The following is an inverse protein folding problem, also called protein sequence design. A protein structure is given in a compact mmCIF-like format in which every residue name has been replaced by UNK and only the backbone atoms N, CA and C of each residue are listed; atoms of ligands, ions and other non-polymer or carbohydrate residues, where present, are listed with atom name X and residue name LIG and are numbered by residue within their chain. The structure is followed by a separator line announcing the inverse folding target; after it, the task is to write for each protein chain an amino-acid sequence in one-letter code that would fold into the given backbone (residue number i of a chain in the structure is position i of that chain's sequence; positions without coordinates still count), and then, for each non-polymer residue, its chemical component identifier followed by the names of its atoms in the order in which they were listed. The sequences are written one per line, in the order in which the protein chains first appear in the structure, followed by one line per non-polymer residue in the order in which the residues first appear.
data_IF_921812731872
#
_entry.id   IF_921812731872
#
_cell.length_a   1.000
_cell.length_b   1.000
_cell.length_c   1.000
_cell.angle_alpha   90.00
_cell.angle_beta   90.00
_cell.angle_gamma   90.00
#
_symmetry.space_group_name_H-M   'P 1'
#
loop_
_entity.id
_entity.type
_entity.pdbx_description
1 polymer ?
#
# COMPACT_ATOMS: atom_id res chain seq x y z
N UNK A 1 -15.02 -3.11 -4.18
CA UNK A 1 -13.43 -3.19 -5.00
C UNK A 1 -13.57 -2.97 -6.17
N UNK A 2 -14.50 -3.01 -7.14
CA UNK A 2 -14.06 -2.05 -8.45
C UNK A 2 -13.96 -0.87 -8.30
N UNK A 3 -14.84 -0.51 -7.82
CA UNK A 3 -15.31 1.13 -7.61
C UNK A 3 -14.04 1.81 -7.05
N UNK A 4 -12.62 1.38 -6.19
CA UNK A 4 -12.08 1.83 -5.91
C UNK A 4 -10.40 0.99 -6.83
N UNK A 5 -10.86 0.29 -7.48
CA UNK A 5 -9.67 0.01 -8.51
C UNK A 5 -9.30 1.17 -9.18
N UNK A 6 -7.78 1.60 -9.11
CA UNK A 6 -7.30 3.27 -10.04
C UNK A 6 -7.03 2.74 -10.89
N UNK A 7 -7.51 1.56 -12.03
CA UNK A 7 -7.08 0.83 -13.22
C UNK A 7 -8.41 -0.03 -13.85
N UNK A 8 -9.45 0.46 -13.24
CA UNK A 8 -10.41 -0.53 -13.58
C UNK A 8 -10.70 -0.69 -14.97
N UNK A 9 -10.91 0.20 -15.78
CA UNK A 9 -10.92 0.37 -17.19
C UNK A 9 -9.70 -0.42 -18.09
N UNK A 10 -8.47 -1.09 -17.37
CA UNK A 10 -7.71 -1.87 -17.86
C UNK A 10 -7.63 -3.38 -17.08
N UNK A 11 -8.22 -3.43 -16.16
CA UNK A 11 -8.58 -4.66 -15.32
C UNK A 11 -9.19 -4.50 -14.41
N UNK A 12 -10.49 -5.32 -14.53
CA UNK A 12 -11.41 -4.97 -13.51
C UNK A 12 -11.04 -6.87 -12.75
N UNK A 13 -11.22 -6.14 -11.10
CA UNK A 13 -10.92 -7.38 -10.18
C UNK A 13 -12.28 -8.57 -10.58
N UNK A 14 -11.81 -9.60 -10.23
CA UNK A 14 -13.05 -10.88 -10.53
C UNK A 14 -12.84 -11.69 -9.07
N UNK A 15 -11.70 -11.53 -8.89
CA UNK A 15 -11.51 -12.60 -7.47
C UNK A 15 -10.54 -11.92 -6.58
N UNK A 16 -10.29 -12.42 -5.42
CA UNK A 16 -9.65 -12.48 -4.42
C UNK A 16 -8.71 -13.71 -4.19
N UNK A 17 -7.31 -13.26 -3.33
CA UNK A 17 -6.57 -14.33 -2.97
C UNK A 17 -7.41 -15.20 -1.75
N UNK A 18 -6.70 -16.36 -1.57
CA UNK A 18 -7.10 -16.74 -0.16
C UNK A 18 -7.49 -15.99 1.14
N UNK A 19 -7.23 -15.40 1.28
CA UNK A 19 -6.70 -13.97 2.53
C UNK A 19 -7.74 -13.35 2.27
N UNK A 20 -8.37 -13.00 1.13
CA UNK A 20 -8.72 -11.81 1.04
C UNK A 20 -8.93 -10.66 0.86
N UNK A 21 -7.67 -10.24 1.48
CA UNK A 21 -6.95 -8.92 1.70
C UNK A 21 -6.72 -7.69 0.60
N UNK A 22 -7.21 -8.41 -0.70
CA UNK A 22 -7.13 -7.60 -2.19
C UNK A 22 -8.05 -7.72 -3.17
N UNK A 23 -8.44 -7.30 -4.99
CA UNK A 23 -8.71 -7.91 -5.14
C UNK A 23 -8.27 -8.19 -6.65
N UNK A 24 -8.42 -9.43 -7.56
CA UNK A 24 -7.22 -9.30 -8.47
C UNK A 24 -7.77 -9.70 -9.50
N UNK A 25 -7.16 -8.82 -10.88
CA UNK A 25 -8.11 -10.02 -12.14
C UNK A 25 -7.07 -10.91 -12.20
N UNK A 26 -7.86 -11.63 -13.58
CA UNK A 26 -6.95 -12.69 -13.95
C UNK A 26 -5.49 -12.51 -14.33
N UNK A 27 -4.74 -13.54 -13.68
CA UNK A 27 -3.35 -13.33 -13.93
C UNK A 27 -2.86 -11.88 -13.26
N UNK A 28 -3.12 -11.67 -12.20
CA UNK A 28 -2.72 -10.57 -11.37
C UNK A 28 -2.30 -10.77 -10.31
N UNK A 29 -0.77 -10.55 -9.84
CA UNK A 29 -0.09 -11.12 -8.65
C UNK A 29 0.15 -9.83 -8.06
N UNK A 30 0.67 -10.23 -6.73
CA UNK A 30 1.06 -8.88 -5.37
C UNK A 30 2.11 -9.05 -4.92
N UNK A 31 3.12 -8.54 -4.81
CA UNK A 31 3.85 -8.49 -3.60
C UNK A 31 3.62 -7.90 -2.15
N UNK A 32 3.70 -8.79 -1.25
CA UNK A 32 2.75 -8.61 0.06
C UNK A 32 4.20 -8.20 1.07
N UNK A 33 3.73 -7.53 2.01
CA UNK A 33 4.44 -7.21 3.38
C UNK A 33 4.32 -6.90 4.32
N UNK A 34 4.24 -6.91 5.47
CA UNK A 34 3.86 -6.32 6.91
C UNK A 34 5.11 -5.15 7.62
N UNK A 35 4.54 -4.54 7.99
CA UNK A 35 5.13 -3.44 9.29
C UNK A 35 4.97 -3.66 10.35
N UNK A 36 5.50 -4.15 11.30
CA UNK A 36 5.50 -5.06 12.96
C UNK A 36 4.97 -3.20 13.24
N UNK A 37 4.13 -2.84 13.93
CA UNK A 37 4.08 -1.62 14.24
C UNK A 37 4.35 -1.08 15.67
N UNK A 38 4.20 -2.14 16.22
CA UNK A 38 4.70 -1.78 17.53
C UNK A 38 5.86 -1.20 17.99
N UNK A 39 7.16 -1.33 17.52
CA UNK A 39 8.43 -1.01 17.69
C UNK A 39 8.53 0.38 17.38
N UNK A 40 7.19 1.07 16.53
CA UNK A 40 7.09 2.66 16.52
C UNK A 40 6.21 3.30 17.48
N UNK A 41 5.81 2.40 18.63
CA UNK A 41 4.49 2.94 19.11
C UNK A 41 5.14 2.31 21.01
N UNK A 42 5.12 4.02 21.45
CA UNK A 42 5.29 4.15 22.82
C UNK A 42 4.33 4.28 23.70
N UNK A 43 3.73 4.10 24.72
CA UNK A 43 2.81 4.80 26.09
C UNK A 43 2.54 6.36 25.83
N UNK A 44 3.58 6.96 25.08
CA UNK A 44 3.30 8.35 24.58
C UNK A 44 3.05 8.90 23.53
N UNK A 45 3.12 7.79 22.32
CA UNK A 45 2.64 8.26 20.89
C UNK A 45 3.24 7.23 19.62
N UNK A 46 3.11 7.42 19.08
CA UNK A 46 4.09 7.07 17.60
C UNK A 46 5.36 8.28 17.09
N UNK A 47 6.47 7.11 16.74
CA UNK A 47 7.06 7.84 16.46
C UNK A 47 7.03 7.66 14.51
N UNK A 48 6.62 8.64 14.14
CA UNK A 48 6.11 8.87 13.03
C UNK A 48 7.28 9.44 11.79
N UNK A 49 8.44 9.64 12.61
CA UNK A 49 9.52 9.44 11.76
C UNK A 49 10.34 8.20 11.37
N UNK A 50 9.85 7.55 12.33
CA UNK A 50 10.68 5.76 12.34
C UNK A 50 9.70 4.98 11.38
N UNK A 51 8.56 5.41 11.44
CA UNK A 51 7.34 4.37 10.63
C UNK A 51 7.40 5.42 9.25
N UNK A 52 7.74 6.71 8.75
CA UNK A 52 8.14 6.71 7.73
C UNK A 52 9.19 6.09 7.31
N UNK A 53 9.95 6.27 7.70
CA UNK A 53 10.99 5.49 7.23
C UNK A 53 10.85 3.81 6.71
N UNK A 54 10.37 3.01 7.81
CA UNK A 54 9.50 2.21 7.98
C UNK A 54 8.87 1.97 6.32
N UNK A 55 7.67 2.59 6.65
CA UNK A 55 6.70 2.69 5.25
C UNK A 55 7.72 2.77 3.68
N UNK A 56 8.50 3.89 3.64
CA UNK A 56 8.85 3.89 2.59
C UNK A 56 10.08 2.96 2.14
N UNK A 57 10.80 2.05 3.24
CA UNK A 57 11.91 0.92 2.54
C UNK A 57 11.12 -0.13 2.08
N UNK A 58 9.82 -0.30 3.30
CA UNK A 58 8.88 -1.46 2.64
C UNK A 58 8.46 -1.16 0.94
N UNK A 59 7.92 -0.18 0.90
CA UNK A 59 7.75 0.63 -0.56
C UNK A 59 8.72 -0.38 -1.64
N UNK A 60 10.02 0.01 -1.33
CA UNK A 60 11.14 0.32 -2.46
C UNK A 60 11.53 -1.18 -2.40
N UNK A 61 11.28 -2.03 -1.14
CA UNK A 61 11.72 -3.14 -0.98
C UNK A 61 10.70 -4.25 -1.92
N UNK A 62 9.32 -4.35 -1.34
CA UNK A 62 8.23 -4.99 -2.40
C UNK A 62 8.14 -4.52 -4.05
N UNK A 63 8.70 -3.42 -4.36
CA UNK A 63 9.07 -2.99 -5.37
C UNK A 63 10.13 -3.30 -6.37
N UNK A 64 11.26 -4.16 -5.67
CA UNK A 64 12.22 -4.48 -6.13
C UNK A 64 12.19 -5.81 -6.32
N UNK A 65 11.19 -6.47 -5.15
CA UNK A 65 10.69 -7.93 -4.81
C UNK A 65 9.81 -8.27 -6.76
N UNK A 66 9.66 -7.53 -6.72
CA UNK A 66 8.85 -7.46 -7.99
C UNK A 66 9.79 -7.91 -9.33
N UNK A 67 10.93 -7.13 -9.19
CA UNK A 67 11.75 -7.40 -10.55
C UNK A 67 12.25 -8.51 -10.26
N UNK A 68 12.53 -9.20 -8.55
CA UNK A 68 13.44 -10.07 -9.09
C UNK A 68 13.01 -11.68 -9.20
N UNK A 69 11.44 -11.33 -9.04
CA UNK A 69 10.52 -12.67 -9.18
C UNK A 69 10.19 -12.58 -10.66
N UNK A 70 10.82 -11.83 -11.42
CA UNK A 70 10.18 -11.60 -12.79
C UNK A 70 10.56 -12.92 -13.49
N UNK A 71 11.54 -13.47 -13.47
CA UNK A 71 11.87 -14.89 -14.24
C UNK A 71 11.34 -16.08 -13.42
N UNK A 72 10.46 -16.00 -11.82
CA UNK A 72 10.13 -16.77 -11.75
C UNK A 72 8.38 -17.32 -11.71
N UNK A 73 7.80 -16.25 -12.46
CA UNK A 73 6.68 -16.41 -12.16
C UNK A 73 6.52 -17.97 -13.29
N UNK A 74 5.18 -18.65 -13.26
CA UNK A 74 4.98 -19.56 -14.25
C UNK A 74 4.31 -19.60 -15.56
N UNK A 75 3.68 -18.74 -15.68
CA UNK A 75 2.88 -18.07 -16.59
C UNK A 75 2.83 -16.67 -17.30
N UNK A 76 2.97 -16.19 -18.01
CA UNK A 76 3.57 -15.45 -19.32
C UNK A 76 1.93 -14.42 -19.06
N UNK A 77 0.92 -14.74 -18.59
CA UNK A 77 -0.18 -13.74 -18.10
C UNK A 77 0.21 -12.53 -17.09
N UNK A 78 0.90 -13.45 -15.89
CA UNK A 78 1.05 -13.26 -14.56
C UNK A 78 2.68 -12.24 -14.84
N UNK A 79 3.72 -12.65 -15.65
CA UNK A 79 4.55 -11.65 -15.82
C UNK A 79 4.41 -10.77 -16.48
N UNK A 80 3.58 -10.35 -17.49
CA UNK A 80 3.31 -9.44 -17.93
C UNK A 80 2.45 -8.63 -17.36
N UNK A 81 1.41 -8.87 -16.30
CA UNK A 81 0.41 -8.25 -15.33
C UNK A 81 2.02 -7.59 -14.00
N UNK A 82 2.44 -8.22 -13.83
CA UNK A 82 3.19 -8.14 -12.61
C UNK A 82 4.36 -6.71 -13.43
N UNK A 83 4.72 -6.80 -14.63
CA UNK A 83 5.43 -5.64 -15.30
C UNK A 83 4.72 -4.40 -15.62
N UNK A 84 3.61 -4.69 -16.10
CA UNK A 84 2.51 -3.67 -16.24
C UNK A 84 1.87 -2.83 -15.26
N UNK A 85 1.38 -3.35 -14.12
CA UNK A 85 0.80 -3.01 -13.09
C UNK A 85 1.84 -2.33 -12.07
N UNK A 86 2.94 -3.43 -11.63
CA UNK A 86 3.76 -3.67 -10.70
C UNK A 86 3.06 -3.38 -8.99
N UNK A 87 1.79 -3.94 -8.82
CA UNK A 87 0.85 -3.99 -8.13
C UNK A 87 1.93 -4.73 -6.22
N UNK A 88 2.03 -3.63 -5.12
CA UNK A 88 2.31 -3.84 -3.85
C UNK A 88 1.00 -4.30 -2.83
N UNK A 89 1.64 -5.01 -1.65
CA UNK A 89 0.59 -4.35 -0.87
C UNK A 89 1.31 -4.74 0.86
N UNK A 90 1.04 -3.08 1.54
CA UNK A 90 1.64 -3.14 2.75
C UNK A 90 0.17 -3.37 3.95
N UNK A 91 0.59 -4.12 4.29
CA UNK A 91 -0.29 -4.71 5.66
C UNK A 91 0.88 -4.19 7.46
N UNK A 92 -0.22 -4.21 8.10
CA UNK A 92 0.49 -4.53 9.31
C UNK A 92 0.48 -5.55 10.18
N UNK A 93 1.22 -6.18 10.78
CA UNK A 93 1.04 -6.49 12.22
C UNK A 93 1.31 -5.82 13.74
N UNK A 94 0.95 -6.07 15.06
CA UNK A 94 1.15 -5.49 16.48
C UNK A 94 0.36 -5.15 16.68
N UNK A 95 -1.18 -4.12 15.76
CA UNK A 95 -1.88 -3.96 16.35
C UNK A 95 -2.74 -4.15 17.76
N UNK A 96 -2.64 -4.90 18.23
CA UNK A 96 -3.51 -5.41 19.48
C UNK A 96 -2.36 -5.14 20.38
N UNK A 97 -1.41 -5.67 20.45
CA UNK A 97 0.28 -5.10 21.19
C UNK A 97 0.18 -3.57 21.18
N UNK A 98 0.16 -2.81 20.38
CA UNK A 98 0.44 -1.47 20.29
C UNK A 98 -1.05 -0.69 20.97
N UNK A 99 -2.07 -1.75 20.86
CA UNK A 99 -3.05 -0.96 21.89
C UNK A 99 -3.02 -0.95 23.04
N UNK A 100 -2.11 -2.41 23.62
CA UNK A 100 -1.64 -2.48 24.90
C UNK A 100 -0.88 -1.51 25.60
N UNK A 101 0.11 -1.23 24.63
CA UNK A 101 1.18 -0.22 24.88
C UNK A 101 0.24 1.20 25.28
N UNK A 102 -0.74 1.58 25.03
CA UNK A 102 -1.30 2.84 24.77
C UNK A 102 -1.99 2.77 25.81
N UNK A 103 -2.62 1.81 26.54
CA UNK A 103 -3.69 1.52 27.27
C UNK A 103 -5.33 2.17 26.46
N UNK A 104 -5.55 1.40 25.49
CA UNK A 104 -6.85 1.75 24.83
C UNK A 104 -7.70 -0.11 24.21
N UNK A 105 -8.78 0.42 25.18
CA UNK A 105 -9.77 -0.80 25.02
C UNK A 105 -9.66 -1.01 23.09
N UNK A 106 -9.59 -2.26 22.67
CA UNK A 106 -9.80 -2.23 21.28
C UNK A 106 -11.13 -2.06 20.29
N UNK A 107 -12.22 -2.27 21.28
CA UNK A 107 -13.57 -2.06 21.02
C UNK A 107 -14.00 -0.64 21.34
N UNK A 108 -12.90 0.42 21.47
CA UNK A 108 -13.40 1.69 21.44
C UNK A 108 -13.70 2.29 19.76
N UNK A 109 -13.64 3.47 20.08
CA UNK A 109 -13.86 4.67 18.73
C UNK A 109 -12.21 4.87 19.10
N UNK A 110 -11.68 5.19 20.07
CA UNK A 110 -10.13 5.99 20.68
C UNK A 110 -9.37 4.50 19.52
N UNK A 111 -9.85 3.29 19.83
CA UNK A 111 -8.70 2.28 18.89
C UNK A 111 -8.99 2.61 17.44
N UNK A 112 -10.18 3.07 17.10
CA UNK A 112 -10.20 2.67 15.40
C UNK A 112 -9.77 3.94 15.02
N UNK A 113 -9.89 5.17 16.05
CA UNK A 113 -9.53 6.50 15.40
C UNK A 113 -7.69 6.12 15.01
N UNK A 114 -7.41 5.77 16.45
CA UNK A 114 -6.03 5.68 16.04
C UNK A 114 -5.46 4.70 15.23
N UNK A 115 -6.05 3.74 15.12
CA UNK A 115 -6.18 2.39 13.85
C UNK A 115 -5.77 3.37 12.64
N UNK A 116 -6.96 4.23 12.06
CA UNK A 116 -7.18 5.09 10.94
C UNK A 116 -5.93 5.87 10.94
N UNK A 117 -5.57 6.33 12.15
CA UNK A 117 -4.26 7.90 12.19
C UNK A 117 -2.74 6.95 11.39
N UNK A 118 -3.02 5.53 11.61
CA UNK A 118 -1.54 5.04 11.96
C UNK A 118 -1.57 4.59 10.80
N UNK A 119 -2.42 3.74 10.10
CA UNK A 119 -2.87 3.36 8.66
C UNK A 119 -2.79 4.28 7.70
N UNK A 120 -3.26 5.28 7.89
CA UNK A 120 -3.52 6.74 6.62
C UNK A 120 -2.09 7.33 6.44
N UNK A 121 -1.30 6.90 8.04
CA UNK A 121 0.22 7.77 7.92
C UNK A 121 0.85 6.79 6.54
N UNK A 122 0.81 5.43 7.11
CA UNK A 122 1.61 4.09 6.14
C UNK A 122 1.25 4.64 4.71
N UNK A 123 -0.34 4.50 4.68
CA UNK A 123 -0.71 4.26 3.53
C UNK A 123 -0.24 5.91 2.57
N UNK A 124 -0.41 7.19 3.11
CA UNK A 124 0.78 8.56 2.48
C UNK A 124 1.77 8.30 2.25
N UNK A 125 2.53 7.51 2.95
CA UNK A 125 4.58 7.30 3.14
C UNK A 125 4.30 6.74 2.01
N UNK A 126 3.83 5.74 1.75
CA UNK A 126 3.96 4.65 0.55
C UNK A 126 3.47 4.86 -0.59
N UNK A 127 2.66 5.87 -0.37
CA UNK A 127 2.14 6.30 -1.89
C UNK A 127 3.57 8.06 -2.25
N UNK A 128 3.81 8.28 -1.46
CA UNK A 128 4.68 9.54 -1.65
C UNK A 128 6.41 8.81 -1.93
N UNK A 129 6.76 7.83 -1.67
CA UNK A 129 8.04 6.61 -1.96
C UNK A 129 7.48 6.39 -3.50
N UNK A 130 6.46 5.62 -3.63
CA UNK A 130 5.89 5.07 -4.70
C UNK A 130 6.19 6.65 -5.92
N UNK A 131 5.61 7.33 -5.88
CA UNK A 131 5.64 8.92 -5.97
C UNK A 131 7.40 8.81 -7.06
N UNK A 132 8.36 9.02 -5.65
CA UNK A 132 9.62 9.15 -6.05
C UNK A 132 10.29 8.46 -6.64
N UNK A 133 9.84 6.97 -6.31
CA UNK A 133 10.46 5.75 -7.58
C UNK A 133 9.97 5.51 -9.14
N UNK A 134 8.64 6.65 -8.93
CA UNK A 134 8.37 6.82 -10.50
C UNK A 134 9.22 7.66 -11.59
N UNK A 135 9.61 8.83 -10.71
CA UNK A 135 10.54 9.66 -10.57
C UNK A 135 11.71 9.28 -11.16
N UNK A 136 12.70 8.07 -10.47
CA UNK A 136 13.89 7.86 -10.43
C UNK A 136 14.20 6.34 -11.37
N UNK A 137 12.97 6.04 -11.87
CA UNK A 137 13.03 4.60 -12.54
C UNK A 137 11.27 4.83 -13.65
N UNK A 138 10.89 5.82 -13.58
CA UNK A 138 9.81 5.57 -14.41
C UNK A 138 8.24 4.96 -13.96
N UNK A 139 6.88 5.35 -14.12
CA UNK A 139 5.93 5.27 -13.57
C UNK A 139 5.39 3.39 -14.57
N UNK A 140 4.68 3.07 -13.49
CA UNK A 140 4.23 1.78 -14.16
C UNK A 140 3.42 1.90 -14.93
N UNK A 141 3.63 1.15 -16.06
CA UNK A 141 2.65 1.18 -17.37
C UNK A 141 1.14 1.01 -17.87
N UNK A 142 0.66 0.59 -16.47
CA UNK A 142 -0.85 1.02 -16.41
C UNK A 142 -1.28 2.67 -15.64
N UNK A 143 -0.40 2.83 -15.30
CA UNK A 143 -0.60 4.53 -14.78
C UNK A 143 -0.10 5.61 -15.74
N UNK A 144 0.08 5.22 -16.86
CA UNK A 144 0.39 5.87 -18.23
C UNK A 144 -0.50 6.99 -18.62
N UNK A 145 -1.27 6.29 -19.22
CA UNK A 145 -3.05 6.64 -19.59
C UNK A 145 -3.37 7.84 -18.33
N UNK A 146 -3.54 9.20 -18.38
CA UNK A 146 -4.17 9.99 -17.77
C UNK A 146 -5.97 9.70 -17.74
N UNK A 147 -6.74 9.90 -18.62
CA UNK A 147 -8.13 9.42 -18.49
C UNK A 147 -8.41 8.03 -17.77
N UNK A 148 -7.91 7.35 -17.44
CA UNK A 148 -8.21 6.21 -17.16
C UNK A 148 -7.71 5.89 -15.62
N UNK A 149 -7.27 7.00 -15.06
CA UNK A 149 -6.46 6.73 -13.63
C UNK A 149 -6.87 7.52 -12.55
N UNK A 150 -7.27 7.07 -12.00
CA UNK A 150 -8.02 7.81 -10.71
C UNK A 150 -7.11 8.52 -9.93
N UNK A 151 -5.66 8.44 -10.14
CA UNK A 151 -5.10 9.18 -9.29
C UNK A 151 -4.51 10.71 -9.66
N UNK A 152 -5.16 10.59 -11.25
CA UNK A 152 -4.47 11.79 -11.85
C UNK A 152 -5.87 12.68 -12.14
N UNK A 153 -7.04 11.48 -11.96
CA UNK A 153 -8.47 12.51 -11.50
C UNK A 153 -8.68 13.53 -10.74
N UNK A 154 -7.82 13.57 -9.80
CA UNK A 154 -7.95 14.45 -8.92
C UNK A 154 -8.29 14.26 -7.70
N UNK A 155 -8.94 12.82 -7.48
CA UNK A 155 -9.31 12.34 -6.28
C UNK A 155 -8.56 12.34 -5.60
N UNK A 156 -7.21 12.16 -5.18
CA UNK A 156 -6.15 12.41 -4.65
C UNK A 156 -5.37 13.47 -4.46
N UNK A 157 -6.13 14.46 -4.38
CA UNK A 157 -5.11 15.65 -4.35
C UNK A 157 -4.06 15.82 -3.46
N UNK A 158 -2.76 16.42 -3.69
CA UNK A 158 -1.53 16.86 -2.88
C UNK A 158 -2.36 17.27 -0.92
N UNK A 159 -3.71 17.78 -0.89
CA UNK A 159 -4.36 17.80 -0.01
C UNK A 159 -5.07 16.88 1.26
N UNK A 160 -4.66 16.25 0.62
CA UNK A 160 -5.70 14.79 1.38
C UNK A 160 -3.93 13.88 1.51
N UNK A 161 -2.99 14.58 0.93
CA UNK A 161 -1.83 13.60 0.95
C UNK A 161 -1.10 14.58 2.39
N UNK A 162 -0.88 15.81 2.38
CA UNK A 162 -0.73 16.40 3.88
C UNK A 162 -1.05 16.40 4.95
N UNK A 163 -2.33 15.82 5.38
CA UNK A 163 -3.17 15.94 7.00
C UNK A 163 -1.82 15.60 8.33
N UNK A 164 -0.38 15.78 7.89
CA UNK A 164 0.53 15.40 8.98
C UNK A 164 1.84 16.34 8.72
N UNK A 165 1.43 17.87 8.95
CA UNK A 165 2.63 18.83 8.68
C UNK A 165 2.09 19.90 10.50
#
# INVERSE_FOLDING_TARGET
MNRDNPVEDISTYTSTPPCSEMGLAPGETCQFGYINIVHFITSHGVNYNKLSLAARIMTRALDNAIEVSMTGYPDADSRQSAQLKRKIGIGVCGLADSLIIRDIPYDTEKARQFTRDVLSFINFQSKLESVELAEKRGSCKAMNNFIANKYYAGNVTKSKLYFYQ
#
